data_IF_194848781048
#
_entry.id   IF_194848781048
#
_cell.length_a   1.000
_cell.length_b   1.000
_cell.length_c   1.000
_cell.angle_alpha   90.00
_cell.angle_beta   90.00
_cell.angle_gamma   90.00
#
_symmetry.space_group_name_H-M   'P 1'
#
loop_
_entity.id
_entity.type
_entity.pdbx_description
1 polymer ?
#
# COMPACT_ATOMS: atom_id res chain seq x y z
N UNK A 1 41.99 -27.12 8.76
CA UNK A 1 41.02 -27.85 8.28
C UNK A 1 39.61 -27.97 9.06
N UNK A 2 38.58 -27.34 8.30
CA UNK A 2 36.96 -27.49 9.03
C UNK A 2 36.72 -28.73 8.75
N UNK A 3 36.61 -29.58 10.40
CA UNK A 3 35.80 -30.92 9.71
C UNK A 3 34.60 -30.72 9.77
N UNK A 4 33.87 -31.31 8.87
CA UNK A 4 31.94 -31.13 8.93
C UNK A 4 31.41 -31.18 10.15
N UNK A 5 31.11 -30.15 11.13
CA UNK A 5 30.45 -30.55 12.27
C UNK A 5 29.51 -31.86 11.97
N UNK A 6 28.77 -32.49 12.77
CA UNK A 6 28.38 -33.33 12.82
C UNK A 6 26.75 -33.00 13.21
N UNK A 7 25.95 -33.82 12.45
CA UNK A 7 24.83 -33.68 12.28
C UNK A 7 23.89 -32.90 13.74
N UNK A 8 24.17 -34.15 14.40
CA UNK A 8 23.79 -34.39 15.87
C UNK A 8 23.85 -33.13 16.61
N UNK A 9 25.09 -32.69 16.53
CA UNK A 9 25.35 -31.10 17.26
C UNK A 9 24.84 -29.99 16.40
N UNK A 10 24.51 -30.40 14.93
CA UNK A 10 23.85 -28.68 14.53
C UNK A 10 22.22 -28.85 14.93
N UNK A 11 21.49 -29.88 14.86
CA UNK A 11 20.11 -30.17 15.66
C UNK A 11 20.27 -29.47 17.22
N UNK A 12 21.01 -30.30 18.18
CA UNK A 12 21.37 -29.91 19.37
C UNK A 12 21.43 -28.06 19.37
N UNK A 13 22.41 -27.64 18.84
CA UNK A 13 22.27 -25.95 18.66
C UNK A 13 21.02 -25.45 18.42
N UNK A 14 20.66 -25.95 17.04
CA UNK A 14 18.85 -24.81 16.41
C UNK A 14 18.07 -25.61 17.44
N UNK A 15 17.77 -26.62 18.24
CA UNK A 15 17.43 -26.90 19.31
C UNK A 15 17.19 -26.00 20.31
N UNK A 16 18.27 -25.78 20.81
CA UNK A 16 18.66 -24.77 21.60
C UNK A 16 17.93 -23.01 21.51
N UNK A 17 18.19 -22.63 20.17
CA UNK A 17 17.45 -21.44 19.38
C UNK A 17 16.14 -21.60 19.47
N UNK A 18 15.64 -23.02 18.98
CA UNK A 18 14.36 -22.94 19.15
C UNK A 18 13.51 -23.09 20.60
N UNK A 19 14.38 -23.40 21.51
CA UNK A 19 13.67 -23.18 22.75
C UNK A 19 14.03 -22.02 23.52
N UNK A 20 15.07 -20.92 22.76
CA UNK A 20 15.21 -19.43 23.20
C UNK A 20 16.49 -19.24 24.38
N UNK A 21 16.88 -20.62 24.27
CA UNK A 21 17.89 -20.39 25.46
C UNK A 21 19.18 -20.14 25.21
N UNK A 22 19.11 -18.69 25.78
CA UNK A 22 20.74 -18.09 25.22
C UNK A 22 22.15 -19.10 25.95
N UNK A 23 21.71 -19.45 27.24
CA UNK A 23 22.78 -19.65 27.95
C UNK A 23 23.25 -20.48 27.01
N UNK A 24 22.28 -21.60 27.15
CA UNK A 24 22.65 -22.83 26.35
C UNK A 24 23.34 -22.86 25.07
N UNK A 25 22.73 -21.11 24.21
CA UNK A 25 23.18 -21.54 22.73
C UNK A 25 24.64 -20.66 23.15
N UNK A 26 25.11 -20.47 23.99
CA UNK A 26 26.71 -19.25 24.25
C UNK A 26 27.42 -20.74 24.48
N UNK A 27 27.00 -21.59 25.51
CA UNK A 27 27.41 -23.21 26.17
C UNK A 27 27.95 -23.93 24.53
N UNK A 28 26.73 -24.36 24.37
CA UNK A 28 26.91 -25.10 22.67
C UNK A 28 28.25 -24.00 21.72
N UNK A 29 28.10 -23.16 22.13
CA UNK A 29 28.91 -22.33 20.74
C UNK A 29 30.42 -22.97 21.14
N UNK A 30 30.38 -22.72 22.99
CA UNK A 30 32.10 -22.85 23.19
C UNK A 30 32.56 -23.86 23.22
N UNK A 31 31.34 -24.97 23.83
CA UNK A 31 32.17 -26.48 23.86
C UNK A 31 32.14 -27.36 22.21
N UNK A 32 31.79 -26.56 21.37
CA UNK A 32 31.99 -27.02 20.05
C UNK A 32 33.14 -26.50 19.06
N UNK A 33 32.70 -25.20 19.84
CA UNK A 33 34.08 -24.19 18.94
C UNK A 33 33.36 -23.90 17.59
N UNK A 34 31.97 -23.37 17.54
CA UNK A 34 31.18 -23.82 16.62
C UNK A 34 31.12 -21.91 16.01
N UNK A 35 31.66 -21.88 14.61
CA UNK A 35 30.97 -20.64 13.46
C UNK A 35 29.26 -20.90 13.21
N UNK A 36 28.81 -19.56 13.83
CA UNK A 36 26.62 -20.31 13.72
C UNK A 36 26.86 -20.08 12.41
N UNK A 37 27.59 -19.38 11.46
CA UNK A 37 27.34 -19.40 10.36
C UNK A 37 27.26 -20.93 9.09
N UNK A 38 27.86 -21.66 10.14
CA UNK A 38 28.09 -23.44 9.30
C UNK A 38 26.80 -24.29 10.19
N UNK A 39 26.17 -23.40 10.98
CA UNK A 39 24.85 -24.47 11.62
C UNK A 39 24.08 -23.93 10.89
N UNK A 40 23.40 -25.00 9.50
CA UNK A 40 22.54 -25.23 8.67
C UNK A 40 21.86 -26.27 8.79
N UNK A 41 20.08 -25.90 9.07
CA UNK A 41 19.87 -27.58 8.61
C UNK A 41 19.64 -28.11 7.38
N UNK A 42 20.52 -29.35 7.16
CA UNK A 42 20.55 -29.72 5.47
C UNK A 42 19.52 -30.49 5.28
N UNK A 43 18.38 -30.29 5.46
CA UNK A 43 17.03 -30.95 5.34
C UNK A 43 16.19 -29.57 4.48
N UNK A 44 16.21 -28.40 4.95
CA UNK A 44 15.66 -27.22 5.23
C UNK A 44 16.73 -26.47 4.73
N UNK A 45 17.75 -26.17 4.69
CA UNK A 45 18.25 -25.27 4.11
C UNK A 45 18.33 -24.02 4.84
N UNK A 46 17.87 -24.48 6.23
CA UNK A 46 17.67 -23.18 7.43
C UNK A 46 19.00 -22.83 8.33
N UNK A 47 19.20 -21.41 8.48
CA UNK A 47 20.23 -21.29 9.67
C UNK A 47 19.05 -21.32 10.83
N UNK A 48 19.94 -20.49 11.76
CA UNK A 48 19.58 -20.22 13.41
C UNK A 48 18.50 -19.00 13.50
N UNK A 49 18.25 -18.27 12.36
CA UNK A 49 17.70 -17.20 12.35
C UNK A 49 16.16 -18.04 12.19
N UNK A 50 16.23 -18.42 11.33
CA UNK A 50 14.96 -19.37 10.83
C UNK A 50 13.89 -20.22 12.76
N UNK A 51 14.98 -20.09 12.86
CA UNK A 51 14.55 -21.18 14.61
C UNK A 51 13.81 -20.22 15.53
N UNK A 52 14.14 -19.10 15.52
CA UNK A 52 14.08 -18.22 16.03
C UNK A 52 12.55 -17.73 15.74
N UNK A 53 11.61 -17.75 14.78
CA UNK A 53 10.68 -17.92 14.54
C UNK A 53 9.74 -18.88 15.98
N UNK A 54 10.46 -19.93 15.73
CA UNK A 54 9.47 -20.90 16.79
C UNK A 54 9.90 -20.41 17.90
N UNK A 55 10.20 -19.81 18.50
CA UNK A 55 10.56 -19.24 20.20
C UNK A 55 8.73 -18.58 20.58
N UNK A 56 8.32 -18.52 21.43
CA UNK A 56 6.92 -18.59 22.01
C UNK A 56 7.46 -16.77 22.21
N UNK A 57 7.86 -16.30 22.47
CA UNK A 57 7.88 -15.10 23.48
C UNK A 57 8.60 -14.66 22.33
N UNK A 58 8.08 -13.47 21.98
CA UNK A 58 8.57 -12.75 20.52
C UNK A 58 9.76 -11.48 21.50
N UNK A 59 9.90 -11.08 22.54
CA UNK A 59 11.21 -10.30 23.01
C UNK A 59 12.04 -11.03 23.36
N UNK A 60 12.26 -12.67 23.51
CA UNK A 60 13.24 -13.75 23.93
C UNK A 60 13.65 -13.82 22.34
N UNK A 61 12.57 -14.58 21.07
CA UNK A 61 12.90 -14.13 19.52
C UNK A 61 13.33 -12.92 19.47
N UNK A 62 13.24 -12.11 19.75
CA UNK A 62 14.33 -10.47 19.25
C UNK A 62 15.73 -10.70 20.20
N UNK A 63 15.50 -11.20 21.28
CA UNK A 63 17.24 -10.93 22.17
C UNK A 63 18.08 -11.78 21.50
N UNK A 64 17.37 -13.35 21.03
CA UNK A 64 18.53 -14.23 20.15
C UNK A 64 18.80 -14.18 18.66
N UNK A 65 17.71 -13.34 18.18
CA UNK A 65 18.01 -12.47 16.85
C UNK A 65 18.98 -11.37 16.85
N UNK A 66 19.15 -10.51 17.74
CA UNK A 66 19.99 -9.36 18.10
C UNK A 66 21.81 -10.41 18.61
N UNK A 67 21.27 -11.52 19.42
CA UNK A 67 23.24 -11.98 19.70
C UNK A 67 23.13 -12.48 18.29
N UNK A 68 22.52 -13.23 17.55
CA UNK A 68 22.92 -13.82 16.27
C UNK A 68 23.34 -13.00 15.29
N UNK A 69 22.69 -11.85 14.74
CA UNK A 69 23.46 -10.44 14.23
C UNK A 69 24.99 -10.23 14.85
N UNK A 70 24.47 -10.17 16.70
CA UNK A 70 26.15 -9.67 16.87
C UNK A 70 27.36 -10.67 16.67
N UNK A 71 26.90 -12.08 16.57
CA UNK A 71 27.95 -12.74 16.26
C UNK A 71 28.12 -12.95 14.50
N UNK A 72 27.84 -12.04 13.59
CA UNK A 72 27.75 -12.00 12.46
C UNK A 72 26.92 -13.14 11.43
N UNK A 73 26.08 -14.24 12.04
CA UNK A 73 25.47 -15.15 11.28
C UNK A 73 24.58 -13.86 10.46
N UNK A 74 24.24 -14.71 8.85
CA UNK A 74 23.62 -14.08 8.15
C UNK A 74 21.72 -14.07 7.96
N UNK A 75 21.72 -12.57 8.42
CA UNK A 75 20.06 -12.87 8.87
C UNK A 75 19.04 -12.85 7.13
N UNK A 76 19.81 -12.18 5.93
CA UNK A 76 19.20 -13.00 4.86
C UNK A 76 19.68 -14.22 4.03
N UNK A 77 19.67 -15.01 5.10
CA UNK A 77 19.89 -16.09 4.40
C UNK A 77 18.67 -16.84 3.91
N UNK A 78 18.91 -17.77 2.78
CA UNK A 78 17.65 -18.01 1.83
C UNK A 78 17.74 -19.70 2.14
N UNK A 79 16.51 -19.86 2.70
CA UNK A 79 16.39 -21.62 2.53
C UNK A 79 15.65 -22.28 1.17
N UNK A 80 15.94 -23.26 1.15
CA UNK A 80 15.53 -24.19 -0.20
C UNK A 80 14.04 -23.60 -0.92
N UNK A 81 13.25 -22.94 -0.42
CA UNK A 81 12.26 -21.87 -0.90
C UNK A 81 12.31 -20.90 -1.17
N UNK A 82 13.95 -20.20 -1.11
CA UNK A 82 14.40 -18.98 -1.73
C UNK A 82 13.47 -17.57 -0.25
N UNK A 83 13.07 -18.38 0.53
CA UNK A 83 12.86 -17.44 1.75
C UNK A 83 13.44 -17.28 2.58
N UNK A 84 13.69 -15.70 3.22
CA UNK A 84 14.23 -15.41 4.44
C UNK A 84 13.52 -15.55 5.80
N UNK A 85 14.16 -15.85 6.84
CA UNK A 85 13.42 -15.78 7.98
C UNK A 85 12.45 -15.22 8.25
N UNK A 86 12.26 -13.81 7.96
CA UNK A 86 11.51 -12.94 8.15
C UNK A 86 9.99 -13.64 7.02
N UNK A 87 9.77 -14.54 6.81
CA UNK A 87 8.54 -15.55 5.72
C UNK A 87 8.04 -16.17 7.18
N UNK A 88 8.86 -16.64 7.91
CA UNK A 88 8.48 -17.30 8.83
C UNK A 88 8.28 -16.52 10.12
N UNK A 89 8.98 -15.54 10.28
CA UNK A 89 7.94 -14.21 11.50
C UNK A 89 6.74 -13.97 10.98
N UNK A 90 6.55 -13.66 9.93
CA UNK A 90 5.40 -13.49 9.34
C UNK A 90 4.45 -14.15 9.27
N UNK A 91 4.31 -15.44 9.17
CA UNK A 91 3.44 -16.76 9.45
C UNK A 91 3.52 -17.01 11.49
N UNK A 92 4.37 -16.97 11.93
CA UNK A 92 4.46 -17.30 13.65
C UNK A 92 3.79 -15.82 14.04
N UNK A 93 3.85 -14.73 13.31
CA UNK A 93 3.33 -13.69 13.90
C UNK A 93 4.03 -12.64 15.29
N UNK A 94 5.93 -12.60 14.55
CA UNK A 94 6.69 -12.40 15.43
C UNK A 94 6.83 -10.71 15.39
N UNK A 95 5.92 -9.73 15.62
CA UNK A 95 5.95 -8.47 15.21
C UNK A 95 7.38 -7.58 15.71
N UNK A 96 7.70 -8.04 16.97
CA UNK A 96 8.77 -7.06 17.27
C UNK A 96 10.37 -7.66 16.62
N UNK A 97 9.90 -8.81 16.18
CA UNK A 97 11.56 -9.61 15.28
C UNK A 97 11.58 -8.85 14.05
N UNK A 98 10.13 -8.99 13.56
CA UNK A 98 10.14 -8.43 11.65
C UNK A 98 10.50 -7.38 12.18
N UNK A 99 10.33 -6.55 12.87
CA UNK A 99 10.60 -4.91 12.82
C UNK A 99 11.98 -4.74 12.78
N UNK A 100 13.07 -5.51 14.12
CA UNK A 100 14.26 -5.28 13.91
C UNK A 100 14.91 -6.40 12.74
N UNK A 101 14.45 -6.69 11.92
CA UNK A 101 14.63 -7.83 10.89
C UNK A 101 14.69 -6.73 9.73
N UNK A 102 13.75 -6.03 9.23
CA UNK A 102 13.53 -5.03 8.17
C UNK A 102 14.42 -3.85 8.60
N UNK A 103 13.92 -3.34 9.53
CA UNK A 103 14.54 -1.83 10.18
C UNK A 103 16.26 -1.55 10.32
N UNK A 104 17.43 -2.52 11.14
CA UNK A 104 18.04 -3.16 11.60
C UNK A 104 19.03 -3.64 10.88
N UNK A 105 18.45 -4.81 10.66
CA UNK A 105 19.04 -5.55 8.95
C UNK A 105 19.10 -5.76 7.82
N UNK A 106 17.93 -4.78 7.42
CA UNK A 106 17.71 -4.48 6.11
C UNK A 106 16.99 -5.47 5.41
N UNK A 107 16.16 -6.43 5.90
CA UNK A 107 15.97 -7.15 5.29
C UNK A 107 15.01 -6.68 4.44
N UNK A 108 14.45 -7.62 2.83
CA UNK A 108 14.33 -6.67 2.02
C UNK A 108 12.26 -7.19 2.12
N UNK A 109 11.67 -6.41 1.91
CA UNK A 109 10.15 -6.79 2.09
C UNK A 109 9.24 -7.52 1.10
N UNK A 110 9.66 -7.04 0.02
CA UNK A 110 9.21 -7.47 -1.39
C UNK A 110 9.50 -8.22 -2.42
N UNK A 111 11.13 -8.90 -1.81
CA UNK A 111 11.39 -10.21 -2.27
C UNK A 111 10.27 -11.78 -2.50
N UNK A 112 10.73 -12.16 -3.58
CA UNK A 112 9.48 -13.31 -4.15
C UNK A 112 10.69 -14.79 -3.59
N UNK A 113 9.48 -15.31 -3.35
CA UNK A 113 9.92 -16.44 -3.19
C UNK A 113 9.51 -17.77 -3.88
N UNK A 114 9.91 -18.97 -4.27
CA UNK A 114 9.71 -20.02 -4.76
C UNK A 114 8.15 -19.94 -5.47
N UNK A 115 7.29 -19.41 -5.04
CA UNK A 115 5.95 -19.05 -4.93
C UNK A 115 5.21 -18.31 -5.58
N UNK A 116 6.59 -16.62 -5.93
CA UNK A 116 6.19 -15.80 -6.25
C UNK A 116 5.94 -14.80 -5.31
N UNK A 117 5.75 -14.95 -3.96
CA UNK A 117 5.08 -14.15 -2.79
C UNK A 117 6.00 -13.95 -1.95
N UNK A 118 5.85 -12.61 -1.40
CA UNK A 118 6.55 -11.56 -0.47
C UNK A 118 5.91 -12.40 1.02
N UNK A 119 6.80 -11.67 2.14
CA UNK A 119 6.20 -11.98 3.05
C UNK A 119 4.80 -11.48 3.33
N UNK A 120 4.33 -10.51 3.10
CA UNK A 120 2.76 -10.14 3.92
C UNK A 120 1.74 -11.20 3.00
N UNK A 121 2.37 -12.09 2.31
CA UNK A 121 1.03 -12.91 1.92
C UNK A 121 0.80 -14.61 3.34
N UNK A 122 2.32 -14.21 4.18
CA UNK A 122 2.16 -14.87 5.11
C UNK A 122 1.65 -14.60 6.25
N UNK A 123 1.63 -13.35 6.86
CA UNK A 123 0.80 -12.66 7.80
C UNK A 123 -0.60 -12.82 7.43
N UNK A 124 -0.96 -12.33 6.20
CA UNK A 124 -2.53 -12.09 5.37
C UNK A 124 -3.38 -13.60 5.57
N UNK A 125 -2.19 -14.69 5.63
CA UNK A 125 -2.90 -15.85 5.35
C UNK A 125 -3.16 -16.98 6.94
N UNK A 126 -2.06 -15.71 7.91
CA UNK A 126 -2.19 -16.25 9.21
C UNK A 126 -3.26 -15.79 10.27
N UNK A 127 -3.81 -14.93 9.39
CA UNK A 127 -4.78 -13.63 10.34
C UNK A 127 -3.81 -12.54 11.19
N UNK A 128 -2.31 -12.17 10.92
CA UNK A 128 -1.76 -11.38 11.65
C UNK A 128 -1.97 -10.27 11.41
N UNK A 129 -2.55 -9.30 12.10
CA UNK A 129 -2.92 -8.31 11.80
C UNK A 129 -1.76 -7.21 11.62
N UNK A 130 -1.69 -7.00 12.78
CA UNK A 130 -0.50 -6.48 13.42
C UNK A 130 1.13 -6.53 12.40
N UNK A 131 1.08 -7.71 11.73
CA UNK A 131 2.29 -8.00 11.00
C UNK A 131 2.09 -7.29 9.14
N UNK A 132 0.59 -7.25 9.10
CA UNK A 132 -0.33 -6.70 8.30
C UNK A 132 0.03 -5.26 7.62
N UNK A 133 -0.04 -4.38 9.03
CA UNK A 133 0.25 -3.35 9.11
C UNK A 133 1.82 -2.78 9.17
N UNK A 134 2.52 -3.63 9.67
CA UNK A 134 3.68 -3.30 9.55
C UNK A 134 4.07 -3.37 8.32
N UNK A 135 3.78 -4.96 7.68
CA UNK A 135 4.26 -4.54 6.58
C UNK A 135 4.21 -3.46 5.61
N UNK A 136 3.01 -3.12 5.40
CA UNK A 136 2.20 -1.84 4.47
C UNK A 136 3.15 -1.15 4.90
N UNK A 137 2.86 -0.55 6.35
CA UNK A 137 3.57 0.95 6.45
C UNK A 137 5.15 0.95 6.17
N UNK A 138 6.22 -0.66 5.77
CA UNK A 138 7.03 -0.54 5.41
C UNK A 138 7.22 -0.84 3.79
N UNK A 139 6.51 -0.76 3.23
CA UNK A 139 5.94 -0.57 1.64
C UNK A 139 6.18 -2.02 1.02
N UNK A 140 5.47 -3.14 1.95
CA UNK A 140 5.10 -4.18 1.34
C UNK A 140 4.19 -4.17 -0.16
N UNK A 141 4.12 -4.36 -1.07
CA UNK A 141 3.59 -4.33 -2.77
C UNK A 141 2.31 -5.44 -2.16
N UNK A 142 1.34 -5.06 -2.13
CA UNK A 142 0.00 -5.75 -1.39
C UNK A 142 -0.46 -6.30 -2.93
N UNK A 143 0.03 -5.70 -3.85
CA UNK A 143 -0.72 -5.88 -5.24
C UNK A 143 0.18 -7.09 -6.09
N UNK A 144 1.29 -7.61 -5.86
CA UNK A 144 2.07 -8.45 -6.14
C UNK A 144 1.43 -9.32 -6.88
N UNK A 145 1.60 -10.33 -7.77
CA UNK A 145 0.93 -11.22 -8.23
C UNK A 145 1.96 -12.60 -7.72
N UNK A 146 1.47 -13.62 -7.19
CA UNK A 146 2.01 -14.75 -7.46
C UNK A 146 1.97 -15.80 -8.92
N UNK A 147 2.75 -17.05 -8.80
CA UNK A 147 2.81 -17.92 -9.91
C UNK A 147 1.52 -18.26 -10.18
N UNK A 148 0.49 -17.91 -9.47
CA UNK A 148 -1.49 -18.33 -9.78
C UNK A 148 -1.69 -16.89 -10.38
N UNK A 149 -1.23 -15.81 -10.70
CA UNK A 149 -1.84 -14.66 -10.38
C UNK A 149 -3.22 -14.12 -9.69
N UNK A 150 -2.40 -14.63 -8.32
CA UNK A 150 -3.02 -14.14 -6.97
C UNK A 150 -2.59 -13.26 -6.30
N UNK A 151 -2.91 -12.25 -5.59
CA UNK A 151 -2.47 -11.17 -4.73
C UNK A 151 -3.00 -11.58 -3.51
N UNK A 152 -2.53 -11.26 -2.52
CA UNK A 152 -3.03 -11.60 -0.79
C UNK A 152 -3.84 -11.62 -0.37
N UNK A 153 -5.04 -10.65 -1.05
CA UNK A 153 -6.16 -10.58 -1.06
C UNK A 153 -6.90 -11.51 -1.14
N UNK A 154 -6.31 -12.36 -1.87
CA UNK A 154 -7.10 -14.27 -2.62
C UNK A 154 -7.08 -14.91 -1.30
N UNK A 155 -5.29 -14.86 -0.57
CA UNK A 155 -5.39 -15.68 0.78
C UNK A 155 -5.84 -15.39 2.26
N UNK A 156 -6.58 -13.80 2.16
CA UNK A 156 -7.15 -13.17 3.34
C UNK A 156 -8.65 -13.76 3.23
N UNK A 157 -9.31 -13.70 2.03
CA UNK A 157 -10.26 -14.20 1.59
C UNK A 157 -10.62 -15.73 1.82
N UNK A 158 -9.66 -16.74 0.79
CA UNK A 158 -9.66 -17.87 1.15
C UNK A 158 -9.66 -18.31 2.78
N UNK A 159 -8.88 -17.73 3.93
CA UNK A 159 -8.75 -17.77 5.11
C UNK A 159 -9.83 -17.17 6.11
N UNK A 160 -10.91 -16.63 5.44
CA UNK A 160 -11.76 -15.55 5.57
C UNK A 160 -12.10 -14.78 6.69
N UNK A 161 -10.53 -13.98 6.59
CA UNK A 161 -9.77 -12.85 7.66
C UNK A 161 -10.51 -11.50 7.19
N UNK A 162 -11.86 -11.55 7.21
CA UNK A 162 -12.78 -10.11 6.97
C UNK A 162 -11.93 -9.05 7.42
N UNK A 163 -11.43 -8.75 8.70
CA UNK A 163 -10.57 -7.12 8.88
C UNK A 163 -9.62 -7.33 8.14
N UNK A 164 -8.74 -8.23 7.65
CA UNK A 164 -7.61 -7.84 6.80
C UNK A 164 -7.82 -7.87 5.30
N UNK A 165 -8.99 -8.51 4.43
CA UNK A 165 -9.64 -8.18 3.53
C UNK A 165 -10.01 -6.32 3.49
N UNK A 166 -10.75 -5.94 4.77
CA UNK A 166 -10.99 -4.82 4.61
C UNK A 166 -10.02 -3.66 4.68
N UNK A 167 -8.82 -3.94 5.63
CA UNK A 167 -7.42 -3.62 5.80
C UNK A 167 -6.57 -3.05 4.10
N UNK A 168 -6.57 -4.53 3.62
CA UNK A 168 -6.07 -4.34 1.94
C UNK A 168 -6.40 -3.21 0.74
N UNK A 169 -8.08 -3.56 1.10
CA UNK A 169 -8.86 -2.83 0.28
C UNK A 169 -8.54 -1.20 0.91
N UNK A 170 -8.53 -0.87 2.30
CA UNK A 170 -8.26 0.52 2.09
C UNK A 170 -6.79 1.27 1.86
N UNK A 171 -6.30 -0.21 2.03
CA UNK A 171 -4.46 0.03 1.58
C UNK A 171 -4.47 -0.10 -0.09
N UNK A 172 -5.43 -0.15 -1.26
CA UNK A 172 -5.14 0.09 -2.43
C UNK A 172 -5.11 -1.18 -2.75
N UNK A 173 -5.44 -2.15 -2.23
CA UNK A 173 -5.56 -3.59 -3.07
C UNK A 173 -6.73 -3.75 -4.32
N UNK A 174 -5.92 -4.22 -5.40
CA UNK A 174 -7.10 -4.23 -6.72
C UNK A 174 -8.14 -5.56 -6.32
N UNK A 175 -8.99 -5.07 -6.40
CA UNK A 175 -9.96 -6.01 -5.79
C UNK A 175 -10.92 -6.85 -7.44
N UNK A 176 -10.46 -6.22 -8.21
CA UNK A 176 -11.26 -6.56 -9.90
C UNK A 176 -9.82 -6.89 -10.60
N UNK A 177 -8.45 -7.62 -10.06
CA UNK A 177 -7.82 -8.66 -10.47
C UNK A 177 -8.40 -9.92 -10.80
N UNK A 178 -7.95 -10.25 -12.16
CA UNK A 178 -8.12 -11.93 -12.57
C UNK A 178 -6.95 -12.92 -12.55
N UNK A 179 -7.20 -14.01 -11.69
CA UNK A 179 -5.77 -14.91 -11.64
C UNK A 179 -5.74 -15.43 -12.97
N UNK A 180 -4.91 -16.35 -12.92
CA UNK A 180 -4.70 -17.56 -14.26
C UNK A 180 -5.97 -18.58 -14.03
N UNK A 181 -6.95 -18.51 -13.51
CA UNK A 181 -7.98 -19.67 -13.07
C UNK A 181 -9.28 -18.78 -14.13
N UNK A 182 -8.95 -17.40 -14.35
CA UNK A 182 -10.54 -16.40 -14.51
C UNK A 182 -11.28 -16.35 -13.37
N UNK A 183 -10.81 -16.40 -12.17
CA UNK A 183 -11.39 -15.88 -10.69
C UNK A 183 -10.92 -14.70 -10.35
N UNK A 184 -12.26 -13.54 -10.12
CA UNK A 184 -11.49 -12.29 -9.28
C UNK A 184 -11.92 -12.71 -7.71
N UNK A 185 -11.44 -11.65 -7.28
CA UNK A 185 -11.51 -11.69 -5.57
C UNK A 185 -12.88 -12.12 -5.02
N UNK A 186 -13.98 -11.37 -5.33
CA UNK A 186 -15.55 -11.89 -5.24
C UNK A 186 -15.74 -13.01 -5.91
N UNK A 187 -15.48 -13.72 -7.08
CA UNK A 187 -15.69 -14.68 -7.48
C UNK A 187 -15.48 -15.75 -6.65
N UNK A 188 -14.02 -15.89 -6.11
CA UNK A 188 -13.74 -16.63 -4.92
C UNK A 188 -14.35 -16.63 -3.75
N UNK A 189 -15.01 -15.20 -3.16
CA UNK A 189 -15.43 -14.86 -1.70
C UNK A 189 -16.81 -15.54 -2.26
N UNK A 190 -17.43 -15.55 -3.28
CA UNK A 190 -18.74 -16.41 -3.32
C UNK A 190 -18.45 -18.03 -3.64
N UNK A 191 -17.22 -18.62 -4.26
CA UNK A 191 -16.96 -19.80 -3.61
C UNK A 191 -17.25 -20.72 -2.48
N UNK A 192 -16.58 -19.56 -1.78
CA UNK A 192 -15.99 -19.81 -0.32
C UNK A 192 -17.10 -19.75 0.51
N UNK A 193 -18.25 -18.94 0.16
CA UNK A 193 -19.49 -18.79 1.13
C UNK A 193 -19.68 -17.65 1.74
N UNK A 194 -18.93 -16.92 1.66
CA UNK A 194 -18.27 -15.89 2.55
C UNK A 194 -19.05 -14.41 2.30
N UNK A 195 -19.95 -14.57 2.87
CA UNK A 195 -21.06 -13.63 2.33
C UNK A 195 -20.64 -11.70 2.94
N UNK A 196 -20.46 -11.70 3.96
CA UNK A 196 -19.73 -10.39 4.07
C UNK A 196 -18.60 -9.86 3.67
N UNK A 197 -18.29 -10.85 3.10
CA UNK A 197 -16.83 -10.16 2.29
C UNK A 197 -17.21 -9.94 1.08
N UNK A 198 -18.30 -10.85 0.34
CA UNK A 198 -18.72 -10.79 -0.39
C UNK A 198 -19.30 -9.03 -0.68
N UNK A 199 -20.43 -8.96 0.45
CA UNK A 199 -20.93 -7.56 0.43
C UNK A 199 -19.83 -6.69 0.48
N UNK A 200 -18.30 -6.59 1.87
CA UNK A 200 -17.70 -5.81 1.49
C UNK A 200 -16.85 -5.43 0.12
N UNK A 201 -16.50 -6.07 -0.56
CA UNK A 201 -16.05 -6.40 -2.08
C UNK A 201 -16.77 -5.79 -3.17
N UNK A 202 -17.80 -5.99 -3.03
CA UNK A 202 -18.93 -5.07 -3.80
C UNK A 202 -19.22 -3.91 -3.30
N UNK A 203 -19.41 -3.60 -2.25
CA UNK A 203 -19.79 -2.09 -1.31
C UNK A 203 -18.72 -1.32 -2.41
N UNK A 204 -17.20 -2.10 -2.18
CA UNK A 204 -15.76 -0.95 -2.86
C UNK A 204 -15.85 -1.35 -4.50
N UNK A 205 -16.82 -2.04 -5.17
CA UNK A 205 -17.02 -1.70 -6.36
C UNK A 205 -16.56 -3.21 -6.89
N UNK A 206 -16.75 -3.99 -6.29
CA UNK A 206 -16.28 -5.55 -6.97
C UNK A 206 -17.23 -5.54 -7.85
N UNK A 207 -17.06 -6.71 -9.36
CA UNK A 207 -17.82 -7.07 -10.16
C UNK A 207 -18.74 -8.52 -9.91
N UNK A 208 -19.94 -8.32 -8.98
CA UNK A 208 -20.48 -9.91 -8.61
C UNK A 208 -20.54 -10.62 -10.07
N UNK A 209 -20.10 -12.10 -10.20
CA UNK A 209 -20.36 -13.10 -11.29
C UNK A 209 -21.81 -13.34 -11.08
N UNK A 210 -21.92 -12.83 -12.19
CA UNK A 210 -23.26 -13.42 -12.44
C UNK A 210 -23.86 -14.89 -12.38
N UNK A 211 -24.79 -15.04 -11.24
CA UNK A 211 -25.41 -16.80 -11.14
C UNK A 211 -25.84 -17.48 -12.56
N UNK A 212 -24.99 -18.24 -13.23
CA UNK A 212 -25.13 -19.18 -14.10
C UNK A 212 -26.50 -20.00 -14.29
N UNK A 213 -28.04 -18.89 -13.97
CA UNK A 213 -29.09 -19.81 -13.58
C UNK A 213 -29.23 -20.97 -15.39
N UNK A 214 -29.58 -22.22 -14.39
CA UNK A 214 -30.27 -23.24 -15.38
C UNK A 214 -31.90 -22.73 -16.05
N UNK A 215 -31.71 -23.35 -17.63
CA UNK A 215 -32.65 -22.77 -17.84
C UNK A 215 -34.08 -23.06 -17.81
N UNK A 216 -34.05 -23.75 -17.01
CA UNK A 216 -35.57 -24.22 -16.44
C UNK A 216 -36.17 -22.86 -15.27
N UNK A 217 -34.79 -22.26 -14.85
CA UNK A 217 -35.72 -21.25 -13.79
C UNK A 217 -35.66 -20.05 -14.14
N UNK A 218 -35.47 -19.97 -15.78
CA UNK A 218 -36.01 -18.28 -16.53
C UNK A 218 -37.42 -18.18 -16.72
N UNK A 219 -37.78 -19.38 -16.83
CA UNK A 219 -39.38 -19.57 -17.54
C UNK A 219 -40.50 -19.22 -16.06
N UNK A 220 -39.87 -19.41 -15.02
CA UNK A 220 -40.58 -19.27 -14.04
C UNK A 220 -40.32 -18.24 -13.26
N UNK A 221 -39.20 -17.33 -13.37
CA UNK A 221 -39.41 -16.05 -12.73
C UNK A 221 -39.45 -14.34 -13.92
N UNK A 222 -39.63 -14.77 -15.01
CA UNK A 222 -40.53 -14.08 -16.03
C UNK A 222 -41.90 -13.46 -15.46
N UNK A 223 -42.36 -14.77 -15.18
CA UNK A 223 -43.91 -14.58 -14.76
C UNK A 223 -44.06 -13.71 -13.42
N UNK A 224 -43.06 -14.18 -12.53
CA UNK A 224 -42.83 -13.46 -11.38
C UNK A 224 -42.61 -12.04 -11.18
N UNK A 225 -41.67 -11.78 -12.17
CA UNK A 225 -40.70 -10.61 -12.31
C UNK A 225 -41.96 -9.29 -12.93
N UNK A 226 -43.05 -9.66 -13.63
CA UNK A 226 -44.00 -8.58 -14.00
C UNK A 226 -44.95 -8.56 -13.13
N UNK A 227 -45.28 -9.03 -12.59
CA UNK A 227 -46.26 -8.62 -11.46
C UNK A 227 -46.02 -7.71 -10.11
N UNK A 228 -44.41 -8.38 -9.86
CA UNK A 228 -43.90 -7.44 -8.97
C UNK A 228 -43.41 -5.96 -9.06
N UNK A 229 -43.28 -5.60 -11.23
CA UNK A 229 -42.58 -4.42 -11.42
C UNK A 229 -43.98 -3.57 -11.16
N UNK A 230 -45.20 -3.74 -11.55
CA UNK A 230 -46.29 -3.00 -11.20
C UNK A 230 -46.74 -2.33 -10.25
N UNK A 231 -46.56 -3.40 -9.05
CA UNK A 231 -46.43 -2.87 -7.47
C UNK A 231 -45.75 -2.37 -6.77
N UNK A 232 -44.48 -2.23 -7.44
CA UNK A 232 -43.36 -1.38 -7.32
C UNK A 232 -42.95 0.00 -7.73
N UNK A 233 -43.64 0.24 -9.19
CA UNK A 233 -43.58 1.50 -9.43
C UNK A 233 -44.89 2.39 -9.15
N UNK A 234 -45.20 2.36 -8.71
CA UNK A 234 -46.72 3.17 -7.84
C UNK A 234 -45.87 3.28 -6.24
N UNK A 235 -45.60 2.56 -5.75
CA UNK A 235 -44.31 2.93 -4.22
C UNK A 235 -43.32 3.73 -4.38
N UNK A 236 -42.57 3.85 -5.86
CA UNK A 236 -41.40 4.37 -5.24
C UNK A 236 -41.76 6.02 -6.18
N UNK A 237 -42.51 6.21 -6.80
CA UNK A 237 -43.06 7.61 -7.33
C UNK A 237 -43.52 8.69 -5.92
N UNK A 238 -43.85 8.02 -5.30
CA UNK A 238 -44.27 9.03 -3.88
C UNK A 238 -43.07 9.09 -3.01
N UNK A 239 -41.83 7.93 -3.00
CA UNK A 239 -40.81 8.24 -2.03
C UNK A 239 -39.47 9.18 -2.54
N UNK A 240 -39.90 9.21 -4.00
CA UNK A 240 -38.57 9.79 -4.76
C UNK A 240 -38.69 11.37 -4.76
N UNK A 241 -40.03 11.97 -4.28
CA UNK A 241 -40.38 13.76 -4.06
C UNK A 241 -39.57 13.94 -3.18
N UNK A 242 -39.52 13.71 -1.78
CA UNK A 242 -38.62 13.85 -0.79
C UNK A 242 -37.27 13.39 -0.65
N UNK A 243 -36.68 12.78 -1.43
CA UNK A 243 -35.09 12.98 -2.04
C UNK A 243 -34.41 13.51 -2.73
N UNK A 244 -35.35 14.31 -3.50
CA UNK A 244 -34.43 15.33 -4.23
C UNK A 244 -33.56 16.60 -3.21
N UNK A 245 -34.26 16.80 -2.51
CA UNK A 245 -34.10 17.79 -1.51
C UNK A 245 -32.92 18.23 -0.81
N UNK A 246 -32.09 16.92 -0.88
CA UNK A 246 -30.90 16.72 0.24
C UNK A 246 -29.93 15.87 -0.32
N UNK A 247 -29.66 16.04 -1.58
CA UNK A 247 -28.59 15.48 -2.17
C UNK A 247 -27.34 16.53 -2.42
N UNK A 248 -26.84 16.49 -1.57
CA UNK A 248 -25.18 16.95 -1.61
C UNK A 248 -24.78 16.10 -2.65
N UNK A 249 -24.09 16.82 -3.43
CA UNK A 249 -23.20 16.23 -4.58
C UNK A 249 -22.01 16.11 -4.07
N UNK A 250 -21.21 14.90 -3.80
CA UNK A 250 -19.81 14.82 -3.07
C UNK A 250 -18.68 16.21 -4.22
N UNK A 251 -18.26 17.00 -3.16
CA UNK A 251 -17.17 17.77 -3.27
C UNK A 251 -16.01 17.45 -4.48
N UNK A 252 -16.38 16.39 -4.99
CA UNK A 252 -15.39 15.41 -5.45
C UNK A 252 -15.24 15.87 -7.07
N UNK A 253 -16.41 15.95 -7.55
CA UNK A 253 -17.30 15.76 -8.86
C UNK A 253 -18.06 17.36 -9.13
N UNK A 254 -17.23 18.16 -10.08
CA UNK A 254 -17.90 19.29 -10.74
C UNK A 254 -17.78 19.18 -12.12
N UNK A 255 -19.56 19.23 -12.88
CA UNK A 255 -19.30 19.18 -14.52
C UNK A 255 -19.30 20.37 -14.51
N UNK A 256 -18.45 20.43 -15.11
CA UNK A 256 -17.86 21.87 -16.39
C UNK A 256 -18.31 22.42 -17.72
N UNK A 257 -18.21 23.35 -17.98
CA UNK A 257 -18.33 23.16 -19.65
C UNK A 257 -16.40 24.28 -20.29
N UNK A 258 -16.35 23.45 -21.24
CA UNK A 258 -15.05 24.42 -22.07
C UNK A 258 -15.82 25.27 -22.54
N UNK A 259 -15.22 27.20 -22.09
CA UNK A 259 -14.88 27.83 -23.40
C UNK A 259 -14.26 27.80 -24.12
N UNK A 260 -14.76 29.00 -25.09
CA UNK A 260 -13.91 29.22 -26.78
C UNK A 260 -12.44 29.13 -26.45
N UNK A 261 -12.18 29.46 -25.35
CA UNK A 261 -10.70 29.41 -25.41
C UNK A 261 -10.02 28.03 -24.42
N UNK A 262 -10.84 26.96 -24.22
CA UNK A 262 -10.29 25.47 -23.78
C UNK A 262 -10.35 25.93 -22.34
N UNK A 263 -11.04 26.82 -21.84
CA UNK A 263 -11.07 26.81 -20.53
C UNK A 263 -12.36 26.24 -19.70
N UNK A 264 -11.90 25.02 -18.56
CA UNK A 264 -13.28 24.48 -18.09
C UNK A 264 -14.05 25.25 -16.98
N UNK A 265 -14.69 26.12 -16.96
CA UNK A 265 -15.29 26.64 -15.96
C UNK A 265 -16.54 25.67 -15.82
N UNK A 266 -17.07 26.02 -14.11
CA UNK A 266 -18.16 25.18 -13.30
C UNK A 266 -19.37 25.67 -14.73
N UNK A 267 -20.41 24.92 -14.69
CA UNK A 267 -21.58 24.92 -14.59
C UNK A 267 -22.78 25.49 -13.78
N UNK A 268 -23.33 26.84 -14.07
CA UNK A 268 -23.80 27.99 -13.30
C UNK A 268 -25.25 26.93 -12.41
N UNK A 269 -26.11 27.18 -11.62
CA UNK A 269 -26.72 26.47 -11.30
C UNK A 269 -28.37 26.01 -12.29
N UNK A 270 -28.67 26.59 -13.30
CA UNK A 270 -29.87 26.67 -14.13
C UNK A 270 -28.51 26.08 -15.41
N UNK A 271 -27.38 26.23 -15.59
CA UNK A 271 -27.19 25.31 -16.50
C UNK A 271 -27.08 23.76 -16.32
N UNK A 272 -26.76 23.70 -15.04
CA UNK A 272 -26.56 22.43 -14.70
C UNK A 272 -28.39 21.94 -14.55
N UNK A 273 -28.98 22.35 -14.15
CA UNK A 273 -30.76 21.98 -14.10
C UNK A 273 -31.14 21.64 -15.54
N UNK A 274 -30.50 22.31 -16.40
CA UNK A 274 -31.15 22.31 -18.19
C UNK A 274 -30.36 20.93 -18.60
N UNK A 275 -28.94 21.19 -18.23
CA UNK A 275 -28.31 20.02 -18.30
C UNK A 275 -28.85 18.82 -18.14
N UNK A 276 -29.45 18.57 -16.49
CA UNK A 276 -29.71 16.96 -16.53
C UNK A 276 -31.04 17.05 -16.96
N UNK A 277 -32.19 17.93 -17.32
CA UNK A 277 -33.11 18.08 -17.62
C UNK A 277 -33.23 17.31 -19.32
N UNK A 278 -32.38 17.16 -19.92
CA UNK A 278 -31.91 16.82 -21.26
C UNK A 278 -31.10 15.85 -21.68
N UNK A 279 -30.67 15.23 -20.23
CA UNK A 279 -29.41 14.02 -20.58
C UNK A 279 -30.20 13.10 -19.15
N UNK A 280 -31.19 12.93 -19.02
CA UNK A 280 -31.91 11.87 -18.07
C UNK A 280 -31.03 10.88 -17.42
N UNK A 281 -30.22 10.01 -19.39
CA UNK A 281 -29.23 8.74 -18.54
C UNK A 281 -27.85 9.25 -17.59
N UNK A 282 -28.03 10.62 -17.87
CA UNK A 282 -26.62 10.88 -17.23
C UNK A 282 -26.84 11.11 -15.76
N UNK A 283 -28.63 11.84 -15.71
CA UNK A 283 -28.93 11.96 -14.19
C UNK A 283 -29.14 10.37 -13.48
N UNK A 284 -29.30 9.21 -14.18
CA UNK A 284 -29.65 8.15 -13.76
C UNK A 284 -27.59 7.53 -13.16
N UNK A 285 -26.94 7.82 -14.02
CA UNK A 285 -25.90 7.35 -13.92
C UNK A 285 -24.50 8.29 -12.43
N UNK A 286 -25.68 9.25 -12.35
CA UNK A 286 -24.81 10.70 -11.29
C UNK A 286 -25.52 9.91 -10.03
N UNK A 287 -26.63 9.10 -9.86
CA UNK A 287 -27.71 8.15 -8.88
C UNK A 287 -27.24 7.06 -8.50
N UNK A 288 -26.51 6.70 -9.86
CA UNK A 288 -25.71 5.36 -9.33
C UNK A 288 -23.91 5.43 -9.54
N UNK A 289 -23.86 5.63 -8.11
CA UNK A 289 -22.35 5.70 -7.73
C UNK A 289 -21.23 4.71 -8.37
N UNK A 290 -21.65 3.61 -8.58
CA UNK A 290 -20.70 2.29 -9.38
C UNK A 290 -21.17 2.83 -11.14
N UNK A 291 -22.01 3.16 -11.42
CA UNK A 291 -22.00 3.65 -13.14
C UNK A 291 -21.38 5.31 -13.27
N UNK A 292 -21.30 6.01 -12.24
CA UNK A 292 -20.97 7.55 -12.04
C UNK A 292 -19.06 7.02 -12.19
N UNK A 293 -18.69 6.39 -11.46
CA UNK A 293 -17.32 5.37 -11.42
C UNK A 293 -16.72 4.70 -12.48
N UNK A 294 -17.85 4.03 -13.14
CA UNK A 294 -17.64 4.09 -14.21
C UNK A 294 -17.10 4.82 -15.52
N UNK A 295 -18.05 5.82 -15.35
CA UNK A 295 -18.06 7.07 -16.72
C UNK A 295 -16.71 7.65 -16.25
N UNK A 296 -16.35 7.78 -15.11
CA UNK A 296 -15.28 8.93 -14.97
C UNK A 296 -14.19 7.68 -15.24
N UNK A 297 -14.10 6.73 -14.69
CA UNK A 297 -12.86 5.36 -14.81
C UNK A 297 -12.82 5.55 -16.68
N UNK A 298 -13.60 5.66 -17.44
CA UNK A 298 -14.02 5.25 -19.37
C UNK A 298 -12.93 6.72 -19.58
N UNK A 299 -13.72 7.90 -18.95
CA UNK A 299 -13.02 9.55 -19.05
C UNK A 299 -11.97 9.41 -18.41
N UNK A 300 -11.20 8.74 -17.54
CA UNK A 300 -9.82 9.02 -17.28
C UNK A 300 -9.37 8.21 -18.28
N UNK A 301 -10.02 7.08 -18.87
CA UNK A 301 -8.54 6.25 -19.83
C UNK A 301 -8.67 6.20 -21.03
N UNK A 302 -10.31 7.28 -21.51
CA UNK A 302 -9.61 8.33 -22.75
C UNK A 302 -8.93 9.48 -22.74
N UNK A 303 -9.02 9.85 -21.48
CA UNK A 303 -7.88 11.29 -21.34
C UNK A 303 -6.61 10.77 -20.67
N UNK A 304 -6.59 9.36 -20.23
CA UNK A 304 -5.34 9.03 -20.04
C UNK A 304 -4.18 8.49 -21.42
N UNK A 305 -5.12 7.94 -22.07
CA UNK A 305 -4.31 8.08 -23.46
C UNK A 305 -3.40 9.75 -24.04
N UNK A 306 -4.02 10.34 -23.80
CA UNK A 306 -3.37 11.93 -24.65
C UNK A 306 -3.04 12.67 -23.05
N UNK A 307 -3.16 12.58 -21.87
CA UNK A 307 -2.39 13.25 -20.91
C UNK A 307 -2.12 12.77 -19.15
N UNK A 308 -0.83 12.61 -19.09
CA UNK A 308 -0.59 12.16 -17.79
C UNK A 308 -0.73 13.65 -16.76
N UNK A 309 -1.51 13.84 -15.89
CA UNK A 309 -1.84 15.40 -15.05
C UNK A 309 -0.05 15.24 -14.79
N UNK A 310 0.02 16.42 -14.74
CA UNK A 310 1.20 17.34 -14.02
C UNK A 310 1.18 16.53 -12.27
N UNK A 311 -0.27 16.65 -11.87
CA UNK A 311 0.01 16.60 -10.47
C UNK A 311 -0.16 15.29 -10.08
N UNK A 312 0.06 14.16 -11.27
CA UNK A 312 -0.07 12.53 -11.11
C UNK A 312 1.33 12.52 -10.94
N UNK A 313 2.00 13.39 -12.14
CA UNK A 313 3.34 13.15 -12.06
C UNK A 313 4.35 14.01 -11.19
N UNK A 314 3.78 15.07 -10.53
CA UNK A 314 4.47 15.34 -9.16
C UNK A 314 3.90 14.73 -8.36
N UNK A 315 2.99 14.03 -7.98
CA UNK A 315 3.03 13.11 -7.03
C UNK A 315 4.02 11.48 -6.57
N UNK A 316 3.99 11.40 -7.93
CA UNK A 316 4.91 10.46 -8.13
C UNK A 316 6.38 10.80 -7.95
N UNK A 317 7.12 12.02 -8.69
CA UNK A 317 8.13 12.49 -8.09
C UNK A 317 8.57 12.89 -6.94
N UNK A 318 7.32 13.19 -5.96
CA UNK A 318 7.44 13.55 -4.53
C UNK A 318 7.50 12.52 -4.17
N UNK A 319 6.94 10.78 -4.36
CA UNK A 319 7.25 9.38 -3.57
C UNK A 319 8.80 9.51 -3.76
N UNK A 320 9.06 9.59 -4.90
CA UNK A 320 10.59 9.08 -5.36
C UNK A 320 11.56 9.96 -4.38
N UNK A 321 11.51 11.43 -4.43
CA UNK A 321 12.20 12.15 -4.02
C UNK A 321 12.30 12.08 -2.32
N UNK A 322 10.98 11.63 -1.90
CA UNK A 322 11.23 11.54 -0.49
C UNK A 322 12.01 10.10 0.31
N UNK A 323 12.48 9.46 -0.47
CA UNK A 323 13.33 8.11 -0.44
C UNK A 323 14.81 8.54 -0.49
N UNK A 324 15.00 9.72 -1.39
CA UNK A 324 16.33 10.36 -1.70
C UNK A 324 17.16 10.69 -0.41
N UNK A 325 18.50 9.88 -0.15
CA UNK A 325 19.55 10.05 0.93
C UNK A 325 19.52 11.72 1.44
N UNK A 326 19.49 12.11 2.08
CA UNK A 326 19.40 13.33 3.14
C UNK A 326 18.03 14.27 3.05
N UNK A 327 16.73 13.56 1.95
CA UNK A 327 15.50 14.19 1.90
C UNK A 327 14.64 14.19 3.24
N UNK A 328 14.76 13.76 4.01
CA UNK A 328 14.28 13.40 5.78
C UNK A 328 14.42 14.91 6.03
N UNK A 329 15.17 15.37 6.12
CA UNK A 329 15.54 17.17 6.45
C UNK A 329 14.24 17.48 6.49
N UNK A 330 13.68 17.36 5.17
CA UNK A 330 12.37 18.07 4.65
C UNK A 330 11.19 17.26 4.87
N UNK A 331 10.97 16.26 5.39
CA UNK A 331 9.95 15.35 5.86
C UNK A 331 8.79 16.32 6.66
N UNK A 332 9.42 16.90 8.05
CA UNK A 332 8.41 17.58 8.53
C UNK A 332 8.97 19.08 8.25
N UNK A 333 7.47 19.50 9.49
CA UNK A 333 7.99 20.99 9.64
C UNK A 333 9.20 21.51 10.65
N UNK A 334 10.07 22.69 10.33
CA UNK A 334 10.96 22.32 11.40
C UNK A 334 10.55 23.10 12.52
N UNK A 335 10.74 22.16 13.47
CA UNK A 335 10.88 22.80 14.76
C UNK A 335 11.79 23.08 15.38
N UNK A 336 11.68 24.62 15.89
CA UNK A 336 12.84 25.40 16.63
C UNK A 336 13.21 25.10 17.33
N UNK A 337 12.12 24.49 18.45
CA UNK A 337 12.61 23.80 19.85
C UNK A 337 13.53 23.09 19.81
N UNK A 338 12.69 21.47 18.87
CA UNK A 338 13.53 20.18 19.12
C UNK A 338 14.99 20.16 18.27
N UNK A 339 15.03 21.39 17.63
CA UNK A 339 16.38 21.80 16.81
C UNK A 339 17.15 22.40 17.69
N UNK A 340 17.05 23.40 19.05
CA UNK A 340 17.53 24.13 19.48
C UNK A 340 17.95 25.33 18.71
N UNK A 341 17.07 25.96 17.64
CA UNK A 341 17.54 27.01 16.91
C UNK A 341 16.25 27.91 16.54
N UNK A 342 16.30 29.02 17.49
CA UNK A 342 15.25 29.34 18.35
C UNK A 342 15.02 30.90 16.86
N UNK A 343 15.93 31.15 16.79
CA UNK A 343 15.79 32.23 15.97
C UNK A 343 15.53 32.07 14.18
N UNK A 344 15.21 30.76 14.30
CA UNK A 344 14.50 30.10 13.01
C UNK A 344 13.57 30.69 12.57
N UNK A 345 12.40 31.80 12.52
CA UNK A 345 11.25 31.80 12.52
C UNK A 345 11.74 33.59 12.42
N UNK A 346 12.77 33.77 13.02
CA UNK A 346 13.18 34.87 12.40
C UNK A 346 13.65 35.70 11.30
N UNK A 347 14.01 34.43 10.96
CA UNK A 347 15.04 34.79 8.94
C UNK A 347 13.99 34.31 8.18
N UNK A 348 13.03 32.58 8.78
CA UNK A 348 12.44 31.82 7.84
C UNK A 348 11.07 32.40 7.79
N UNK A 349 10.52 33.18 7.05
CA UNK A 349 9.03 33.90 7.19
C UNK A 349 7.85 33.12 6.50
N UNK A 350 8.46 32.51 5.76
CA UNK A 350 7.09 31.26 4.97
C UNK A 350 7.90 29.87 5.30
N UNK A 351 8.10 29.08 6.36
CA UNK A 351 8.58 28.15 6.66
C UNK A 351 7.34 27.00 5.61
N UNK A 352 8.33 25.88 4.75
CA UNK A 352 7.86 25.09 3.71
C UNK A 352 8.31 23.36 4.13
N UNK A 353 7.48 22.44 3.58
CA UNK A 353 8.42 21.30 3.89
C UNK A 353 7.70 20.33 3.29
N UNK A 354 8.26 19.23 2.92
CA UNK A 354 7.49 17.58 1.68
C UNK A 354 6.39 17.54 2.24
N UNK A 355 5.80 17.46 3.86
CA UNK A 355 4.62 17.28 4.14
C UNK A 355 3.77 17.80 3.76
N UNK A 356 4.13 19.15 3.77
CA UNK A 356 3.22 20.14 3.39
C UNK A 356 2.81 20.49 2.15
N UNK A 357 3.55 19.82 1.48
CA UNK A 357 3.37 19.68 -0.32
C UNK A 357 2.43 18.73 -0.84
N UNK A 358 2.84 17.24 0.01
CA UNK A 358 2.39 16.44 -0.18
C UNK A 358 0.59 16.23 -0.28
N UNK A 359 0.49 17.28 0.85
CA UNK A 359 -0.82 17.59 1.86
C UNK A 359 -1.44 18.37 0.60
N UNK A 360 -0.87 19.41 -0.02
CA UNK A 360 -1.62 20.10 -0.82
C UNK A 360 -1.58 18.82 -1.99
N UNK A 361 -0.86 18.59 -3.25
CA UNK A 361 -0.90 17.50 -4.02
C UNK A 361 -2.14 16.50 -3.65
N UNK A 362 -2.18 16.53 -2.72
CA UNK A 362 -3.09 15.02 -2.28
C UNK A 362 -4.57 15.84 -2.23
N UNK A 363 -4.91 17.10 -1.90
CA UNK A 363 -6.19 17.89 -1.48
C UNK A 363 -5.89 18.87 -3.06
N UNK A 364 -5.53 18.64 -4.28
CA UNK A 364 -6.04 19.35 -5.33
C UNK A 364 -5.76 20.65 -4.75
N UNK A 365 -4.81 21.22 -4.16
CA UNK A 365 -4.60 22.86 -3.73
C UNK A 365 -4.01 23.67 -4.33
N UNK A 366 -3.46 22.73 -5.32
CA UNK A 366 -2.03 23.50 -6.40
C UNK A 366 -3.15 24.35 -7.29
N UNK A 367 -3.23 24.99 -8.37
CA UNK A 367 -4.19 25.44 -9.77
C UNK A 367 -3.22 25.23 -10.87
N UNK A 368 -1.54 25.19 -10.41
CA UNK A 368 -0.84 25.17 -12.06
C UNK A 368 0.45 24.65 -11.25
N UNK A 369 1.21 24.06 -12.25
CA UNK A 369 2.53 23.54 -12.09
C UNK A 369 3.72 24.13 -11.12
N UNK A 370 3.35 25.62 -11.77
CA UNK A 370 4.37 26.76 -11.55
C UNK A 370 4.16 26.98 -9.86
N UNK A 371 3.28 26.72 -9.43
CA UNK A 371 2.40 27.14 -7.79
C UNK A 371 3.17 25.83 -7.07
N UNK A 372 3.04 24.41 -7.71
CA UNK A 372 4.02 23.89 -6.96
C UNK A 372 5.35 23.59 -6.98
N UNK A 373 6.27 24.31 -7.81
CA UNK A 373 7.38 24.38 -8.35
C UNK A 373 7.75 26.06 -7.22
N UNK A 374 7.18 26.84 -6.67
CA UNK A 374 7.18 28.00 -6.23
C UNK A 374 7.63 27.17 -4.22
N UNK A 375 6.38 26.60 -4.32
CA UNK A 375 6.71 25.88 -2.98
C UNK A 375 8.21 24.54 -2.90
N UNK A 376 8.13 24.17 -3.77
CA UNK A 376 9.60 23.06 -4.05
C UNK A 376 11.16 24.19 -3.63
N UNK A 377 11.03 25.18 -4.72
CA UNK A 377 11.63 26.04 -4.88
C UNK A 377 11.81 26.72 -3.22
N UNK A 378 10.63 26.65 -2.47
CA UNK A 378 10.77 28.13 -0.88
C UNK A 378 11.63 26.69 0.02
N UNK A 379 11.20 25.69 -0.36
CA UNK A 379 11.78 24.40 1.22
C UNK A 379 13.07 24.37 0.62
N UNK A 380 14.05 24.35 -0.22
CA UNK A 380 15.49 24.80 -0.64
C UNK A 380 15.97 25.87 -0.14
N UNK A 381 14.87 27.02 -0.55
CA UNK A 381 15.95 28.67 -0.74
C UNK A 381 15.58 28.91 1.14
N UNK A 382 14.85 28.22 1.73
CA UNK A 382 14.95 28.59 3.39
C UNK A 382 15.48 27.91 3.91
N UNK A 383 15.83 26.63 3.21
CA UNK A 383 17.49 25.59 3.72
C UNK A 383 18.70 26.55 3.38
N UNK A 384 18.76 26.63 3.12
CA UNK A 384 20.09 27.56 1.97
C UNK A 384 20.03 28.79 2.78
N UNK A 385 19.07 29.36 3.00
CA UNK A 385 19.26 30.81 4.08
C UNK A 385 19.39 30.61 5.28
N UNK A 386 18.78 29.87 5.82
CA UNK A 386 19.45 29.49 7.21
C UNK A 386 20.49 28.98 7.38
N UNK A 387 21.48 27.78 6.77
CA UNK A 387 22.05 27.25 7.20
C UNK A 387 23.40 27.38 6.38
N UNK A 388 23.41 28.27 5.53
CA UNK A 388 24.33 28.79 4.58
C UNK A 388 24.43 26.96 3.45
N UNK A 389 24.78 27.98 2.33
CA UNK A 389 25.41 27.14 0.96
C UNK A 389 26.34 26.07 1.59
N UNK A 390 27.44 26.56 1.91
CA UNK A 390 28.74 26.19 2.40
C UNK A 390 28.77 25.07 3.73
N UNK A 391 27.68 24.52 4.41
CA UNK A 391 27.14 24.05 5.55
C UNK A 391 27.29 22.89 5.30
N UNK A 392 27.37 21.57 5.97
CA UNK A 392 26.86 20.32 6.28
C UNK A 392 25.53 20.20 5.36
N UNK A 393 24.54 20.79 6.36
CA UNK A 393 22.97 20.87 5.95
C UNK A 393 22.85 21.70 4.57
N UNK A 394 23.58 22.51 4.36
CA UNK A 394 23.66 23.26 2.86
C UNK A 394 24.01 22.37 1.40
N UNK A 395 24.82 21.48 2.07
CA UNK A 395 25.50 20.23 1.06
C UNK A 395 24.59 19.27 0.97
N UNK A 396 23.80 19.32 2.01
CA UNK A 396 22.61 18.00 2.05
C UNK A 396 21.26 18.51 0.90
N UNK A 397 21.40 19.79 1.21
CA UNK A 397 20.33 20.32 0.49
C UNK A 397 20.25 20.77 -0.87
N UNK A 398 21.52 20.71 -1.26
CA UNK A 398 22.26 20.91 -2.72
C UNK A 398 22.25 19.77 -3.28
N UNK A 399 22.24 18.50 -2.59
CA UNK A 399 22.32 16.47 -3.12
C UNK A 399 20.84 16.65 -3.46
N UNK A 400 19.87 17.06 -2.47
CA UNK A 400 18.18 16.43 -2.54
C UNK A 400 17.40 17.83 -3.65
N UNK A 401 18.13 19.10 -3.34
CA UNK A 401 18.06 20.28 -4.82
C UNK A 401 18.27 19.27 -5.99
N UNK A 402 19.12 19.29 -6.75
CA UNK A 402 20.06 18.39 -7.69
C UNK A 402 19.03 17.16 -8.26
N UNK A 403 18.51 16.08 -7.21
CA UNK A 403 17.73 15.02 -7.51
C UNK A 403 16.52 15.31 -7.79
N UNK A 404 15.88 16.67 -7.30
CA UNK A 404 14.72 17.32 -7.29
C UNK A 404 14.75 17.54 -8.62
N UNK A 405 15.72 18.06 -9.38
CA UNK A 405 15.71 18.62 -10.87
C UNK A 405 15.97 17.28 -11.67
N UNK A 406 16.56 16.70 -11.80
CA UNK A 406 17.09 15.25 -12.12
C UNK A 406 15.61 14.74 -12.42
N UNK A 407 14.95 14.53 -11.22
CA UNK A 407 13.59 13.69 -11.43
C UNK A 407 12.62 14.85 -12.40
N UNK A 408 12.45 15.82 -12.49
CA UNK A 408 11.26 16.88 -12.91
C UNK A 408 11.98 16.52 -14.38
N UNK A 409 12.93 16.58 -14.73
CA UNK A 409 13.33 16.96 -16.26
C UNK A 409 13.27 15.19 -16.80
N UNK A 410 13.30 14.38 -16.03
CA UNK A 410 12.99 13.15 -16.26
C UNK A 410 11.45 12.75 -16.27
N UNK A 411 10.80 13.21 -15.44
CA UNK A 411 9.35 12.96 -15.76
C UNK A 411 8.78 14.31 -16.84
N UNK A 412 9.51 14.73 -17.51
CA UNK A 412 9.08 15.58 -18.83
C UNK A 412 8.63 16.90 -18.04
N UNK A 413 8.24 17.19 -16.86
CA UNK A 413 7.14 18.47 -16.31
C UNK A 413 7.65 19.82 -16.70
N UNK A 414 8.83 20.02 -17.37
CA UNK A 414 8.49 21.14 -18.40
C UNK A 414 7.75 21.86 -18.76
N UNK A 415 6.95 20.73 -19.74
CA UNK A 415 6.23 20.67 -21.01
C UNK A 415 4.61 21.08 -20.28
N UNK A 416 4.61 21.59 -19.10
CA UNK A 416 3.53 22.00 -18.08
C UNK A 416 3.38 23.17 -17.76
N UNK A 417 4.83 23.62 -17.68
CA UNK A 417 5.12 25.27 -17.23
C UNK A 417 4.99 26.34 -18.11
#
# INVERSE_FOLDING_TARGET
MNHPIDNSVVKQVLKSVQDGDLEEIQSNINKYKINMNFIIDKENQQNAFFYCALIKDDNNALNICKFLSKIGVNPSFKDRHQQTCLYYMAREGKYLTSKYLIEECGLPINEKDIYGQNPIYYSVREGKMNLCELFVDKGADINLEDKFGQTCIFYAIKTGHYDIVNFLIKNGANINIIDKKKQTPVSYAVKMNQDKIIDLLVENGAIKPEKKSNEKDKKNNILNNNIKKEKNQKINLEKNKNIIENIQIPKKYVLVKIDEKGEKIPLTEEEYKDFMENNPEINDMIKNKNLLKKLVNEIEDDEIKMCDSWEKIAKQLMNILWKVRDAELFHKPVDPVELNIPNYFEIIKKPMDFSTVKKKLNNYSYTNLKEYCEDMDLIFNNCLLYNGINSYVGEMCLRVKNEYKNLFEKFNLNKYL
#
